data_IF_822381395889
#
_entry.id   IF_822381395889
#
_cell.length_a   1.000
_cell.length_b   1.000
_cell.length_c   1.000
_cell.angle_alpha   90.00
_cell.angle_beta   90.00
_cell.angle_gamma   90.00
#
_symmetry.space_group_name_H-M   'P 1'
#
loop_
_entity.id
_entity.type
_entity.pdbx_description
1 polymer ?
#
# COMPACT_ATOMS: atom_id res chain seq x y z
N UNK A 1 -7.75 1.44 22.77
CA UNK A 1 -7.60 3.00 22.62
C UNK A 1 -6.87 3.52 21.32
N UNK A 2 -7.96 4.35 20.59
CA UNK A 2 -7.43 5.16 19.55
C UNK A 2 -6.79 6.22 19.69
N UNK A 3 -5.94 7.10 18.80
CA UNK A 3 -5.20 8.22 19.07
C UNK A 3 -6.47 9.48 18.86
N UNK A 4 -6.63 10.01 20.08
CA UNK A 4 -7.89 11.48 20.21
C UNK A 4 -7.43 12.40 18.91
N UNK A 5 -6.10 12.67 18.55
CA UNK A 5 -5.43 13.88 17.84
C UNK A 5 -5.20 14.15 16.79
N UNK A 6 -5.70 12.75 15.94
CA UNK A 6 -4.95 12.76 14.48
C UNK A 6 -5.07 11.17 14.56
N UNK A 7 -5.44 11.01 12.98
CA UNK A 7 -6.24 9.81 12.17
C UNK A 7 -5.18 9.63 11.52
N UNK A 8 -4.88 8.30 11.63
CA UNK A 8 -3.67 7.06 10.97
C UNK A 8 -4.74 7.17 9.21
N UNK A 9 -3.60 7.54 8.14
CA UNK A 9 -3.69 6.59 6.95
C UNK A 9 -2.48 5.64 6.57
N UNK A 10 -2.76 4.67 6.23
CA UNK A 10 -1.54 3.63 6.08
C UNK A 10 -1.27 3.51 4.46
N UNK A 11 -0.09 2.55 4.26
CA UNK A 11 0.08 3.00 2.70
C UNK A 11 0.65 1.39 2.20
N UNK A 12 -0.03 1.00 1.06
CA UNK A 12 -0.07 -0.51 0.84
C UNK A 12 0.83 -0.79 -0.40
N UNK A 13 2.11 -1.26 -0.39
CA UNK A 13 2.76 -1.29 -1.63
C UNK A 13 2.49 -2.22 -2.91
N UNK A 14 2.35 -2.19 -3.86
CA UNK A 14 2.49 -3.39 -4.99
C UNK A 14 3.05 -4.41 -4.82
N UNK A 15 4.29 -4.74 -4.65
CA UNK A 15 5.18 -5.63 -3.74
C UNK A 15 3.87 -6.38 -2.86
N UNK A 16 3.56 -5.65 -2.00
CA UNK A 16 2.89 -6.89 -1.17
C UNK A 16 1.16 -7.03 -1.57
N UNK A 17 0.54 -5.73 -2.09
CA UNK A 17 -0.64 -6.06 -2.62
C UNK A 17 -1.18 -7.08 -3.85
N UNK A 18 0.26 -7.61 -4.62
CA UNK A 18 0.67 -8.25 -4.97
C UNK A 18 0.18 -10.09 -4.69
N UNK A 19 0.71 -9.70 -3.30
CA UNK A 19 1.12 -11.47 -2.94
C UNK A 19 0.28 -11.81 -1.67
N UNK A 20 -0.80 -10.25 -1.05
CA UNK A 20 -1.32 -10.71 -0.01
C UNK A 20 -2.97 -11.31 -0.03
N UNK A 21 -3.10 -12.43 0.59
CA UNK A 21 -4.82 -12.87 0.26
C UNK A 21 -5.97 -12.13 1.33
N UNK A 22 -7.13 -11.99 1.34
CA UNK A 22 -7.75 -11.29 1.89
C UNK A 22 -8.10 -12.03 3.46
N UNK A 23 -7.58 -13.10 3.84
CA UNK A 23 -7.76 -13.65 5.25
C UNK A 23 -6.18 -13.47 5.68
N UNK A 24 -5.25 -12.82 5.38
CA UNK A 24 -3.83 -12.41 5.71
C UNK A 24 -4.47 -11.09 6.28
N UNK A 25 -4.84 -10.40 5.10
CA UNK A 25 -4.94 -8.85 5.14
C UNK A 25 -6.25 -8.59 6.27
N UNK A 26 -7.18 -9.31 6.93
CA UNK A 26 -8.11 -9.31 7.32
C UNK A 26 -7.37 -9.67 8.74
N UNK A 27 -6.67 -10.51 9.12
CA UNK A 27 -5.93 -10.75 10.57
C UNK A 27 -4.89 -9.75 10.83
N UNK A 28 -4.50 -9.07 9.29
CA UNK A 28 -3.38 -7.99 9.68
C UNK A 28 -3.96 -6.70 10.30
N UNK A 29 -4.88 -6.43 9.81
CA UNK A 29 -6.09 -5.47 9.81
C UNK A 29 -6.64 -5.47 11.40
N UNK A 30 -6.95 -6.68 11.92
CA UNK A 30 -7.80 -6.52 13.12
C UNK A 30 -6.39 -6.51 14.28
N UNK A 31 -5.44 -6.77 14.03
CA UNK A 31 -3.93 -6.74 15.08
C UNK A 31 -3.80 -5.54 14.91
N UNK A 32 -4.13 -4.59 14.20
CA UNK A 32 -3.44 -3.17 14.12
C UNK A 32 -5.06 -2.32 14.62
N UNK A 33 -5.90 -2.58 14.26
CA UNK A 33 -7.15 -1.55 14.34
C UNK A 33 -7.46 -1.75 16.27
N UNK A 34 -6.71 -2.66 17.16
CA UNK A 34 -6.89 -3.06 18.42
C UNK A 34 -5.90 -0.84 18.98
N UNK A 35 -4.88 -0.78 18.03
CA UNK A 35 -3.99 0.05 18.61
C UNK A 35 -3.68 1.19 17.90
N UNK A 36 -4.07 1.13 16.56
CA UNK A 36 -4.65 2.58 15.51
C UNK A 36 -5.69 2.41 14.88
N UNK A 37 -6.07 3.96 15.00
CA UNK A 37 -7.24 4.45 14.49
C UNK A 37 -6.97 4.82 12.93
N UNK A 38 -6.95 3.60 12.36
CA UNK A 38 -7.05 3.40 10.50
C UNK A 38 -8.31 3.85 9.87
N UNK A 39 -7.94 5.19 9.78
CA UNK A 39 -9.28 5.66 8.78
C UNK A 39 -8.83 5.73 7.19
N UNK A 40 -7.66 5.53 6.98
CA UNK A 40 -7.26 5.82 5.17
C UNK A 40 -6.39 4.73 4.97
N UNK A 41 -6.87 4.15 3.61
CA UNK A 41 -5.49 3.00 2.74
C UNK A 41 -5.21 3.77 1.85
N UNK A 42 -3.66 4.11 1.30
CA UNK A 42 -3.01 4.06 -0.01
C UNK A 42 -2.90 3.11 -0.61
N UNK A 43 -3.56 2.44 -1.81
CA UNK A 43 -2.86 0.85 -2.34
C UNK A 43 -2.58 1.95 -3.44
N UNK A 44 -1.41 0.70 -4.04
CA UNK A 44 -0.20 1.40 -5.05
C UNK A 44 -0.79 0.19 -5.95
N UNK A 45 -1.04 0.99 -6.90
CA UNK A 45 -1.58 0.29 -8.10
C UNK A 45 -0.47 -0.52 -9.15
N UNK A 46 0.54 0.30 -9.21
CA UNK A 46 1.82 -0.03 -9.70
C UNK A 46 2.98 0.38 -8.87
N UNK A 47 4.35 -0.32 -8.89
CA UNK A 47 5.45 -0.05 -8.92
C UNK A 47 6.59 -1.06 -9.49
N UNK A 48 7.08 -0.59 -10.59
CA UNK A 48 8.03 -1.19 -11.11
C UNK A 48 8.02 -2.41 -11.87
N UNK A 49 8.33 -3.54 -11.91
CA UNK A 49 7.54 -4.92 -12.40
C UNK A 49 6.33 -5.24 -12.09
N UNK A 50 5.51 -4.61 -10.89
CA UNK A 50 4.53 -4.95 -10.27
C UNK A 50 3.37 -3.83 -10.35
N UNK A 51 2.20 -4.61 -11.26
CA UNK A 51 0.93 -3.93 -11.58
C UNK A 51 -0.02 -5.47 -11.39
N UNK A 52 -0.59 -4.38 -10.38
CA UNK A 52 -1.64 -4.83 -9.61
C UNK A 52 -2.68 -5.20 -10.97
N UNK A 53 -3.75 -6.45 -10.99
CA UNK A 53 -4.83 -6.86 -11.74
C UNK A 53 -6.13 -6.24 -11.26
N UNK A 54 -6.88 -5.26 -11.98
CA UNK A 54 -7.76 -4.44 -11.95
C UNK A 54 -8.91 -5.76 -10.57
N UNK A 55 -8.94 -6.51 -11.03
CA UNK A 55 -9.94 -7.44 -10.45
C UNK A 55 -9.36 -7.87 -8.94
N UNK A 56 -8.06 -7.94 -8.82
CA UNK A 56 -7.63 -8.11 -7.60
C UNK A 56 -7.46 -6.49 -6.53
N UNK A 57 -7.23 -5.32 -6.96
CA UNK A 57 -7.52 -3.81 -6.37
C UNK A 57 -8.67 -3.94 -6.41
N UNK A 58 -10.00 -4.20 -7.13
CA UNK A 58 -11.23 -4.39 -6.65
C UNK A 58 -11.59 -4.71 -5.04
N UNK A 59 -11.13 -6.05 -5.51
CA UNK A 59 -11.56 -7.24 -4.41
C UNK A 59 -10.95 -6.16 -2.86
N UNK A 60 -9.94 -5.66 -3.45
CA UNK A 60 -8.79 -5.29 -1.98
C UNK A 60 -9.26 -3.76 -1.34
N UNK A 61 -9.75 -3.36 -2.44
CA UNK A 61 -10.74 -1.85 -2.37
C UNK A 61 -11.53 -2.38 -1.74
N UNK A 62 -12.64 -2.75 -2.38
CA UNK A 62 -13.72 -2.76 -1.46
C UNK A 62 -13.78 -3.76 0.11
N UNK A 63 -12.98 -4.60 0.42
CA UNK A 63 -12.46 -4.95 1.72
C UNK A 63 -12.12 -3.96 2.49
N UNK A 64 -11.21 -2.87 2.13
CA UNK A 64 -11.35 -1.72 3.08
C UNK A 64 -12.48 -0.76 3.52
N UNK A 65 -13.93 -0.54 2.32
CA UNK A 65 -14.23 0.24 2.26
C UNK A 65 -15.68 -0.51 2.87
N UNK A 66 -15.59 -1.60 3.00
CA UNK A 66 -16.71 -2.05 3.84
C UNK A 66 -16.39 -2.13 5.53
N UNK A 67 -15.37 -1.89 5.48
CA UNK A 67 -14.87 -1.26 6.94
C UNK A 67 -14.75 0.20 7.45
N UNK A 68 -15.31 0.84 6.45
CA UNK A 68 -15.07 2.22 6.87
C UNK A 68 -13.87 2.85 6.33
N UNK A 69 -13.15 2.32 6.16
CA UNK A 69 -11.38 2.49 5.85
C UNK A 69 -11.77 3.86 4.53
N UNK A 70 -11.20 4.90 4.67
CA UNK A 70 -11.31 4.94 3.02
C UNK A 70 -10.16 5.17 2.01
N UNK A 71 -10.39 4.46 0.99
CA UNK A 71 -8.58 4.42 -0.19
C UNK A 71 -8.85 5.05 -1.05
N UNK A 72 -7.68 5.18 -1.62
CA UNK A 72 -7.00 6.21 -2.08
C UNK A 72 -5.99 5.59 -3.09
N UNK A 73 -5.70 5.76 -4.56
CA UNK A 73 -4.83 4.96 -5.46
C UNK A 73 -2.96 5.71 -4.84
N UNK A 74 -2.28 4.55 -5.19
CA UNK A 74 -0.96 5.25 -5.44
C UNK A 74 -0.26 4.72 -6.21
N UNK A 75 0.41 5.33 -7.05
CA UNK A 75 1.50 5.07 -8.01
C UNK A 75 3.20 5.54 -7.75
N UNK A 76 4.06 4.56 -7.57
CA UNK A 76 5.52 4.44 -7.49
C UNK A 76 6.18 4.59 -9.00
N UNK A 77 6.63 6.32 -9.26
CA UNK A 77 7.64 5.54 -10.31
C UNK A 77 9.19 5.29 -10.19
N UNK A 78 9.45 3.92 -10.32
CA UNK A 78 10.58 3.65 -10.89
C UNK A 78 11.64 3.54 -12.01
N UNK A 79 12.35 3.42 -12.12
CA UNK A 79 13.50 3.37 -13.45
C UNK A 79 14.85 2.44 -12.95
N UNK A 80 14.97 1.77 -13.84
CA UNK A 80 16.30 0.58 -13.40
C UNK A 80 17.28 1.42 -14.88
N UNK A 81 18.42 2.21 -14.32
CA UNK A 81 19.36 2.22 -15.70
C UNK A 81 20.30 1.20 -16.14
N UNK A 82 20.39 0.02 -15.27
CA UNK A 82 21.47 -0.88 -15.75
C UNK A 82 22.87 -0.45 -15.22
N UNK A 83 22.77 0.59 -14.53
CA UNK A 83 24.55 1.20 -14.21
C UNK A 83 24.24 1.47 -12.71
N UNK A 84 25.38 0.72 -12.55
CA UNK A 84 25.57 0.96 -10.72
C UNK A 84 25.54 2.24 -9.95
N UNK A 85 26.74 3.13 -10.89
CA UNK A 85 26.46 4.45 -9.97
C UNK A 85 25.35 5.24 -10.74
N UNK A 86 24.82 4.87 -11.10
CA UNK A 86 23.60 5.77 -11.04
C UNK A 86 22.30 5.31 -10.42
N UNK A 87 22.30 3.82 -10.08
CA UNK A 87 21.42 3.21 -9.30
C UNK A 87 21.66 3.08 -7.81
N UNK A 88 22.82 3.42 -8.18
CA UNK A 88 23.25 3.95 -6.46
C UNK A 88 22.79 4.89 -5.59
N UNK A 89 22.60 5.86 -6.31
CA UNK A 89 22.17 7.19 -5.81
C UNK A 89 20.30 7.38 -5.55
N UNK A 90 19.85 5.86 -5.78
CA UNK A 90 18.39 5.65 -5.92
C UNK A 90 17.96 4.67 -4.52
N UNK A 91 17.31 4.92 -3.85
CA UNK A 91 16.52 3.96 -2.48
C UNK A 91 15.44 3.29 -3.18
N UNK A 92 16.00 2.06 -3.34
CA UNK A 92 14.68 1.25 -3.66
C UNK A 92 14.17 1.19 -5.71
N UNK A 93 15.23 2.10 -6.26
CA UNK A 93 14.70 2.25 -8.27
C UNK A 93 13.72 3.43 -8.03
N UNK A 94 13.19 3.87 -7.18
CA UNK A 94 12.13 5.29 -6.79
C UNK A 94 12.59 6.21 -6.98
N UNK A 95 11.90 7.38 -7.49
CA UNK A 95 11.91 8.57 -7.76
C UNK A 95 11.48 9.71 -6.72
N UNK A 96 11.97 9.83 -5.85
CA UNK A 96 11.88 10.86 -4.77
C UNK A 96 11.61 12.28 -5.00
N UNK A 97 10.17 12.85 -4.68
CA UNK A 97 9.71 14.22 -5.23
C UNK A 97 9.42 14.91 -4.12
#
# INVERSE_FOLDING_TARGET
MAYENFKLAIYCPAGFLKNVELEALEKDLDFFRKYLDITKVYLETHRGADTIPREKMLRIKEFFEEREIKTSGGITATVVFGNEELDYYRIFNTFCY
#
